data_IF_259885166068
#
_entry.id   IF_259885166068
#
_cell.length_a   1.000
_cell.length_b   1.000
_cell.length_c   1.000
_cell.angle_alpha   90.00
_cell.angle_beta   90.00
_cell.angle_gamma   90.00
#
_symmetry.space_group_name_H-M   'P 1'
#
loop_
_entity.id
_entity.type
_entity.pdbx_description
1 polymer ?
#
# COMPACT_ATOMS: atom_id res chain seq x y z
N UNK A 1 -6.86 22.83 -8.65
CA UNK A 1 -5.25 22.63 -9.77
C UNK A 1 -5.28 21.76 -10.50
N UNK A 2 -5.34 22.20 -11.51
CA UNK A 2 -4.94 20.97 -12.31
C UNK A 2 -3.57 21.11 -13.12
N UNK A 3 -3.11 19.57 -13.05
CA UNK A 3 -1.51 19.18 -12.42
C UNK A 3 -0.94 18.98 -14.06
N UNK A 4 0.13 19.32 -14.63
CA UNK A 4 0.42 18.57 -15.90
C UNK A 4 1.51 18.37 -15.97
N UNK A 5 1.97 17.37 -16.56
CA UNK A 5 3.16 15.98 -16.63
C UNK A 5 3.80 15.74 -18.22
N UNK A 6 5.27 15.96 -17.98
CA UNK A 6 5.65 15.86 -19.39
C UNK A 6 6.74 14.68 -19.32
N UNK A 7 7.21 13.55 -20.33
CA UNK A 7 8.41 12.96 -19.82
C UNK A 7 9.02 12.53 -21.19
N UNK A 8 10.27 12.21 -21.44
CA UNK A 8 11.11 12.18 -22.66
C UNK A 8 11.09 10.79 -22.89
N UNK A 9 10.75 9.73 -22.50
CA UNK A 9 11.14 8.40 -22.94
C UNK A 9 10.87 7.23 -21.80
N UNK A 10 10.72 5.53 -21.96
CA UNK A 10 9.95 4.50 -21.51
C UNK A 10 11.26 4.07 -20.14
N UNK A 11 10.60 3.35 -19.30
CA UNK A 11 11.51 2.55 -18.43
C UNK A 11 12.32 1.50 -19.18
N UNK A 12 13.16 0.67 -18.57
CA UNK A 12 13.34 -0.43 -19.15
C UNK A 12 14.39 -1.13 -18.67
N UNK A 13 14.59 -2.37 -19.35
CA UNK A 13 15.61 -3.70 -18.65
C UNK A 13 16.36 -3.63 -19.68
N UNK A 14 17.73 -4.15 -19.54
CA UNK A 14 18.69 -4.38 -20.18
C UNK A 14 19.51 -5.71 -19.26
N UNK A 15 19.52 -7.05 -19.60
CA UNK A 15 20.47 -7.91 -19.35
C UNK A 15 21.38 -8.48 -20.04
N UNK A 16 22.32 -8.47 -19.60
CA UNK A 16 23.71 -9.28 -20.38
C UNK A 16 24.13 -10.05 -19.53
N UNK A 17 24.89 -11.27 -19.66
CA UNK A 17 25.09 -12.54 -19.04
C UNK A 17 25.77 -12.63 -17.95
N UNK A 18 25.84 -11.47 -17.31
CA UNK A 18 26.64 -11.14 -15.92
C UNK A 18 25.84 -10.09 -15.40
N UNK A 19 25.35 -8.73 -15.94
CA UNK A 19 24.88 -8.08 -15.48
C UNK A 19 23.32 -7.71 -16.26
N UNK A 20 22.47 -7.26 -14.91
CA UNK A 20 21.11 -6.29 -15.50
C UNK A 20 21.44 -5.06 -14.88
N UNK A 21 20.54 -4.02 -16.28
CA UNK A 21 20.20 -2.48 -15.57
C UNK A 21 19.39 -2.56 -15.87
N UNK A 22 18.49 -1.78 -15.34
CA UNK A 22 16.92 -1.29 -15.03
C UNK A 22 17.00 0.47 -15.27
N UNK A 23 16.43 0.92 -16.34
CA UNK A 23 15.97 2.63 -15.89
C UNK A 23 14.86 2.91 -15.75
N UNK A 24 14.70 3.96 -15.13
CA UNK A 24 12.95 4.21 -14.94
C UNK A 24 13.05 5.80 -15.20
N UNK A 25 11.68 6.59 -15.85
CA UNK A 25 11.58 7.51 -16.86
C UNK A 25 10.60 8.86 -16.10
N UNK A 26 11.46 10.13 -15.51
CA UNK A 26 11.10 10.71 -14.77
C UNK A 26 10.10 11.82 -15.11
N UNK A 27 9.33 12.51 -14.52
CA UNK A 27 8.53 13.97 -14.93
C UNK A 27 9.42 15.26 -15.02
N UNK A 28 9.53 16.09 -16.55
CA UNK A 28 10.31 17.35 -16.71
C UNK A 28 9.69 18.00 -16.17
N UNK A 29 8.47 18.39 -15.56
CA UNK A 29 7.94 19.14 -15.21
C UNK A 29 8.19 19.76 -13.45
N UNK A 30 8.89 19.06 -13.05
CA UNK A 30 10.09 19.01 -11.50
C UNK A 30 11.29 18.80 -11.91
N UNK A 31 12.15 19.50 -10.75
CA UNK A 31 13.54 19.30 -10.54
C UNK A 31 13.82 17.50 -11.25
N UNK A 32 14.81 17.48 -12.17
CA UNK A 32 15.70 16.43 -12.60
C UNK A 32 16.05 15.29 -11.66
N UNK A 33 15.06 14.19 -11.67
CA UNK A 33 15.22 13.22 -10.89
C UNK A 33 16.22 11.87 -11.14
N UNK A 34 17.32 11.95 -10.75
CA UNK A 34 18.20 10.83 -11.20
C UNK A 34 18.59 9.72 -10.12
N UNK A 35 19.31 9.06 -10.39
CA UNK A 35 19.90 7.86 -9.50
C UNK A 35 20.35 6.77 -10.33
N UNK A 36 21.77 6.37 -10.26
CA UNK A 36 22.31 5.19 -10.41
C UNK A 36 23.32 4.17 -9.46
N UNK A 37 23.52 2.97 -8.90
CA UNK A 37 23.83 2.61 -8.41
C UNK A 37 23.56 0.70 -8.80
N UNK A 38 24.80 0.36 -8.59
CA UNK A 38 24.98 -0.87 -8.07
C UNK A 38 24.40 -1.43 -6.87
N UNK A 39 23.19 -2.93 -6.99
CA UNK A 39 23.40 -3.04 -6.09
C UNK A 39 24.27 -4.20 -5.16
N UNK A 40 24.61 -3.67 -3.72
CA UNK A 40 25.62 -4.17 -2.54
C UNK A 40 24.97 -5.51 -2.35
N UNK A 41 23.43 -5.49 -1.73
CA UNK A 41 22.74 -6.07 -0.87
C UNK A 41 21.60 -7.28 -1.71
N UNK A 42 21.62 -7.80 -2.77
CA UNK A 42 20.77 -8.11 -4.08
C UNK A 42 19.82 -8.87 -3.40
N UNK A 43 20.17 -10.00 -2.38
CA UNK A 43 18.91 -10.66 -2.06
C UNK A 43 18.23 -10.03 -1.20
N UNK A 44 18.51 -9.32 -0.04
CA UNK A 44 17.98 -8.67 0.64
C UNK A 44 16.57 -7.82 0.24
N UNK A 45 17.39 -6.41 -1.26
CA UNK A 45 16.69 -6.13 -1.81
C UNK A 45 15.84 -6.67 -2.68
N UNK A 46 15.53 -7.89 -3.39
CA UNK A 46 14.81 -8.84 -3.89
C UNK A 46 13.76 -9.03 -3.09
N UNK A 47 13.85 -9.75 -1.84
CA UNK A 47 13.11 -10.22 -1.34
C UNK A 47 11.92 -8.96 -0.85
N UNK A 48 12.46 -7.52 -0.65
CA UNK A 48 11.96 -6.60 -0.09
C UNK A 48 10.70 -5.80 -1.49
N UNK A 49 11.88 -5.98 -2.40
CA UNK A 49 10.69 -5.26 -3.72
C UNK A 49 9.77 -6.42 -4.07
N UNK A 50 9.69 -7.41 -3.53
CA UNK A 50 8.94 -8.85 -4.12
C UNK A 50 7.95 -8.53 -3.10
N UNK A 51 8.37 -8.42 -1.93
CA UNK A 51 6.75 -8.04 -0.87
C UNK A 51 6.15 -6.59 -0.85
N UNK A 52 6.64 -5.67 -1.80
CA UNK A 52 6.12 -4.68 -2.30
C UNK A 52 5.30 -4.69 -3.82
N UNK A 53 5.68 -5.95 -4.43
CA UNK A 53 4.84 -6.59 -5.39
C UNK A 53 3.47 -7.69 -4.81
N UNK A 54 3.59 -7.69 -3.64
CA UNK A 54 2.47 -9.14 -2.93
C UNK A 54 1.78 -7.68 -2.77
N UNK A 55 1.57 -6.62 -2.09
CA UNK A 55 1.18 -5.77 -2.08
C UNK A 55 0.36 -5.32 -3.29
N UNK A 56 1.03 -4.68 -4.45
CA UNK A 56 0.79 -4.19 -5.40
C UNK A 56 -0.91 -5.00 -6.29
N UNK A 57 -0.32 -6.12 -6.40
CA UNK A 57 -1.42 -7.19 -6.97
C UNK A 57 -2.71 -7.66 -5.89
N UNK A 58 -2.06 -7.23 -4.71
CA UNK A 58 -3.25 -7.39 -3.45
C UNK A 58 -4.99 -6.82 -3.85
N UNK A 59 -5.83 -7.51 -3.59
CA UNK A 59 -7.61 -7.32 -3.91
C UNK A 59 -7.76 -8.17 -2.94
N UNK A 60 -8.29 -7.66 -1.96
CA UNK A 60 -9.21 -7.84 -1.31
C UNK A 60 -10.65 -8.23 -0.80
N UNK A 61 -11.31 -7.15 -1.91
CA UNK A 61 -12.65 -6.69 -2.57
C UNK A 61 -13.46 -8.37 -2.73
N UNK A 62 -14.58 -8.51 -2.23
CA UNK A 62 -15.83 -9.73 -2.34
C UNK A 62 -15.81 -9.45 -4.15
N UNK A 63 -15.03 -10.54 -4.88
CA UNK A 63 -15.62 -10.80 -6.06
C UNK A 63 -16.93 -11.63 -5.89
N UNK A 64 -18.07 -11.78 -6.28
CA UNK A 64 -18.66 -12.42 -6.31
C UNK A 64 -18.16 -13.95 -6.75
N UNK A 65 -18.75 -14.66 -6.80
CA UNK A 65 -18.45 -16.15 -7.67
C UNK A 65 -18.90 -15.79 -9.11
N UNK A 66 -18.81 -16.24 -10.05
CA UNK A 66 -19.88 -16.07 -11.23
C UNK A 66 -20.80 -17.58 -10.80
N UNK A 67 -22.12 -17.25 -9.99
CA UNK A 67 -23.19 -17.79 -10.49
C UNK A 67 -24.34 -18.21 -11.24
N UNK A 68 -23.64 -18.09 -12.41
CA UNK A 68 -24.89 -18.03 -13.91
C UNK A 68 -24.65 -19.03 -13.59
N UNK A 69 -23.82 -20.35 -13.29
CA UNK A 69 -24.46 -22.08 -13.63
C UNK A 69 -25.51 -22.44 -12.35
N UNK A 70 -25.16 -21.83 -10.78
CA UNK A 70 -26.27 -22.07 -9.60
C UNK A 70 -27.44 -21.00 -9.83
N UNK A 71 -27.52 -20.35 -10.44
CA UNK A 71 -28.75 -19.13 -10.81
C UNK A 71 -29.72 -20.40 -11.92
N UNK A 72 -29.40 -20.87 -12.65
CA UNK A 72 -29.94 -21.67 -13.67
C UNK A 72 -30.02 -23.30 -12.60
N UNK A 73 -29.55 -23.41 -12.15
CA UNK A 73 -29.74 -24.81 -11.27
C UNK A 73 -30.91 -24.27 -10.23
N UNK A 74 -30.81 -23.37 -9.62
CA UNK A 74 -31.73 -22.81 -8.28
C UNK A 74 -33.09 -22.44 -9.06
N UNK A 75 -32.99 -21.59 -10.00
CA UNK A 75 -34.34 -21.61 -11.20
C UNK A 75 -34.98 -22.63 -11.21
N UNK A 76 -34.13 -23.59 -11.52
CA UNK A 76 -34.89 -25.05 -11.96
C UNK A 76 -35.24 -25.49 -10.87
N UNK A 77 -34.82 -25.05 -9.27
CA UNK A 77 -35.23 -26.18 -8.05
C UNK A 77 -36.21 -25.41 -7.60
N UNK A 78 -36.16 -24.04 -7.46
CA UNK A 78 -37.21 -22.98 -6.76
C UNK A 78 -38.50 -23.32 -7.41
N UNK A 79 -38.75 -24.06 -8.21
CA UNK A 79 -39.93 -24.79 -8.86
C UNK A 79 -40.72 -25.57 -7.85
N UNK A 80 -39.84 -26.44 -6.98
CA UNK A 80 -40.07 -27.74 -6.15
C UNK A 80 -40.19 -27.38 -4.78
N UNK A 81 -39.62 -26.25 -4.43
CA UNK A 81 -39.42 -25.96 -2.69
C UNK A 81 -40.29 -25.21 -2.04
N UNK A 82 -40.88 -24.18 -3.04
CA UNK A 82 -41.97 -22.69 -2.29
C UNK A 82 -43.14 -23.51 -2.21
N UNK A 83 -43.42 -24.48 -2.70
CA UNK A 83 -44.94 -25.47 -2.57
C UNK A 83 -44.71 -26.10 -0.84
N UNK A 84 -43.37 -25.99 -0.03
CA UNK A 84 -43.63 -26.92 1.08
C UNK A 84 -43.49 -25.85 2.41
N UNK A 85 -43.39 -24.68 2.73
CA UNK A 85 -43.01 -23.85 3.72
C UNK A 85 -43.91 -22.58 3.66
N UNK A 86 -45.36 -22.71 3.88
CA UNK A 86 -45.99 -21.91 4.35
C UNK A 86 -47.35 -22.42 5.16
N UNK A 87 -47.34 -22.34 5.92
CA UNK A 87 -48.27 -22.43 7.36
C UNK A 87 -48.15 -22.11 8.34
N UNK A 88 -48.06 -20.23 8.03
CA UNK A 88 -48.07 -19.77 9.43
C UNK A 88 -47.74 -17.99 9.05
N UNK A 89 -48.87 -17.41 8.79
CA UNK A 89 -48.86 -16.18 8.63
C UNK A 89 -49.25 -15.32 7.18
N UNK A 90 -50.34 -15.47 6.66
CA UNK A 90 -50.64 -15.09 4.87
C UNK A 90 -50.49 -13.88 4.97
N UNK A 91 -50.67 -13.16 5.96
CA UNK A 91 -50.70 -11.52 5.46
C UNK A 91 -49.40 -10.84 5.65
N UNK A 92 -48.25 -11.27 6.11
CA UNK A 92 -47.00 -11.54 6.27
C UNK A 92 -46.06 -11.75 4.79
N UNK A 93 -46.65 -13.03 4.17
CA UNK A 93 -46.45 -13.43 3.04
C UNK A 93 -46.90 -12.81 2.01
N UNK A 94 -47.86 -11.72 1.80
CA UNK A 94 -49.01 -10.91 0.95
C UNK A 94 -47.77 -9.69 0.79
N UNK A 95 -47.56 -9.44 2.20
CA UNK A 95 -46.76 -7.60 2.47
C UNK A 95 -45.62 -8.00 1.89
N UNK A 96 -44.46 -9.22 2.01
CA UNK A 96 -43.45 -9.75 1.20
C UNK A 96 -42.96 -9.49 -0.21
N UNK A 97 -44.09 -10.66 -0.45
CA UNK A 97 -44.07 -10.72 -1.91
C UNK A 97 -44.96 -9.36 -2.78
N UNK A 98 -45.46 -8.75 -2.07
CA UNK A 98 -45.81 -7.87 -2.99
C UNK A 98 -44.32 -6.56 -2.70
N UNK A 99 -43.66 -6.76 -1.69
CA UNK A 99 -42.66 -5.87 -1.54
C UNK A 99 -41.43 -6.46 -2.43
N UNK A 100 -41.13 -7.50 -2.27
CA UNK A 100 -40.29 -7.79 -3.37
C UNK A 100 -40.44 -7.87 -4.78
N UNK A 101 -41.94 -7.68 -5.14
CA UNK A 101 -42.11 -7.69 -6.57
C UNK A 101 -41.62 -6.82 -6.90
N UNK A 102 -42.07 -5.12 -6.04
CA UNK A 102 -41.71 -4.06 -5.96
C UNK A 102 -39.95 -3.63 -6.11
N UNK A 103 -39.48 -4.30 -5.16
CA UNK A 103 -37.84 -4.39 -5.41
C UNK A 103 -38.03 -5.27 -6.83
N UNK A 104 -38.17 -6.07 -7.07
CA UNK A 104 -37.47 -6.68 -8.49
C UNK A 104 -38.04 -5.67 -9.91
N UNK A 105 -39.11 -4.86 -9.78
CA UNK A 105 -39.43 -4.01 -10.45
C UNK A 105 -38.51 -2.41 -10.09
N UNK A 106 -38.45 -2.30 -9.04
CA UNK A 106 -36.94 -1.29 -9.15
C UNK A 106 -35.82 -1.31 -9.89
N UNK A 107 -35.07 -2.71 -9.40
CA UNK A 107 -33.86 -3.67 -10.00
C UNK A 107 -34.35 -3.81 -11.15
N UNK A 108 -35.04 -4.38 -11.92
CA UNK A 108 -35.16 -4.19 -13.03
C UNK A 108 -35.11 -2.65 -13.98
N UNK A 109 -35.62 -1.62 -13.66
CA UNK A 109 -35.52 -0.38 -14.32
C UNK A 109 -34.33 0.41 -14.08
N UNK A 110 -33.62 -0.39 -12.80
CA UNK A 110 -31.87 0.34 -12.61
C UNK A 110 -30.98 -0.47 -13.70
N UNK A 111 -31.28 -2.07 -13.58
CA UNK A 111 -30.42 -2.53 -14.72
C UNK A 111 -30.67 -2.23 -16.13
N UNK A 112 -31.95 -1.74 -16.32
CA UNK A 112 -32.44 -1.29 -17.91
C UNK A 112 -31.31 -0.01 -18.00
N UNK A 113 -31.57 1.19 -17.20
CA UNK A 113 -31.04 1.80 -17.02
C UNK A 113 -29.54 2.38 -17.43
N UNK A 114 -28.89 1.26 -16.51
CA UNK A 114 -27.59 0.88 -16.15
C UNK A 114 -26.48 0.22 -17.43
N UNK A 115 -27.43 -0.64 -18.28
CA UNK A 115 -27.31 -1.53 -19.23
C UNK A 115 -26.35 -0.99 -20.07
N UNK A 116 -26.94 0.38 -20.66
CA UNK A 116 -25.60 0.63 -21.47
C UNK A 116 -24.38 1.02 -21.00
N UNK A 117 -24.09 1.41 -19.98
CA UNK A 117 -22.78 2.27 -19.13
C UNK A 117 -22.37 0.72 -18.52
N UNK A 118 -23.01 -0.14 -18.15
CA UNK A 118 -22.45 -1.88 -17.56
C UNK A 118 -21.60 -2.44 -18.92
N UNK A 119 -22.25 -2.31 -20.36
CA UNK A 119 -21.95 -2.87 -21.51
C UNK A 119 -20.75 -2.12 -21.76
N UNK A 120 -20.80 -0.95 -21.45
CA UNK A 120 -19.71 -0.15 -22.34
C UNK A 120 -18.31 -0.06 -21.52
N UNK A 121 -18.84 -0.32 -20.16
CA UNK A 121 -17.39 -0.86 -19.09
C UNK A 121 -17.04 -2.41 -19.38
N UNK A 122 -18.16 -2.97 -19.44
CA UNK A 122 -17.62 -4.73 -20.16
C UNK A 122 -16.70 -4.64 -21.26
N UNK A 123 -17.28 -3.93 -22.16
CA UNK A 123 -16.38 -3.72 -23.80
C UNK A 123 -15.39 -3.59 -23.50
N UNK A 124 -15.18 -2.40 -22.46
CA UNK A 124 -14.09 -1.76 -22.17
C UNK A 124 -13.11 -2.51 -21.14
N UNK A 125 -13.06 -3.04 -20.58
CA UNK A 125 -12.38 -3.83 -20.11
C UNK A 125 -12.19 -5.05 -20.52
N UNK A 126 -13.38 -5.89 -21.43
CA UNK A 126 -12.66 -7.21 -22.16
C UNK A 126 -12.17 -6.59 -23.55
N UNK A 127 -11.73 -5.34 -23.80
CA UNK A 127 -10.94 -4.68 -24.98
C UNK A 127 -9.49 -4.46 -24.26
N UNK A 128 -9.12 -4.01 -22.61
CA UNK A 128 -8.22 -3.97 -21.72
C UNK A 128 -7.76 -5.46 -21.95
N UNK A 129 -8.56 -6.47 -21.09
CA UNK A 129 -8.14 -7.96 -21.12
C UNK A 129 -7.36 -8.80 -22.50
N UNK A 130 -8.17 -8.43 -23.49
CA UNK A 130 -7.47 -9.18 -24.90
C UNK A 130 -6.72 -7.85 -25.73
N UNK A 131 -6.18 -7.01 -25.38
CA UNK A 131 -5.37 -6.11 -26.22
C UNK A 131 -4.16 -5.56 -25.46
N UNK A 132 -4.37 -5.56 -24.19
CA UNK A 132 -3.33 -5.23 -23.07
C UNK A 132 -4.07 -5.65 -21.46
N UNK A 133 -3.40 -6.86 -21.35
CA UNK A 133 -3.41 -7.41 -19.92
C UNK A 133 -2.80 -6.68 -18.81
N UNK A 134 -1.74 -6.13 -19.02
CA UNK A 134 -0.77 -5.76 -18.66
C UNK A 134 -1.43 -4.03 -17.90
N UNK A 135 -2.36 -3.56 -19.05
CA UNK A 135 -2.91 -2.36 -18.49
C UNK A 135 -4.66 -2.67 -17.59
N UNK A 136 -4.71 -3.97 -17.52
CA UNK A 136 -5.92 -4.74 -16.55
C UNK A 136 -5.49 -4.52 -15.40
N UNK A 137 -3.81 -5.10 -14.99
CA UNK A 137 -3.03 -4.90 -13.91
C UNK A 137 -1.87 -3.59 -13.67
N UNK A 138 -1.58 -2.67 -14.11
CA UNK A 138 -0.71 -1.40 -13.76
C UNK A 138 -1.12 -0.96 -12.71
N UNK A 139 -0.48 -0.63 -11.46
CA UNK A 139 -0.83 -0.02 -10.55
C UNK A 139 1.25 0.76 -10.70
N UNK A 140 1.09 2.08 -10.44
CA UNK A 140 2.48 2.36 -10.84
C UNK A 140 2.99 2.86 -9.38
N UNK A 141 4.26 1.94 -8.74
CA UNK A 141 4.66 2.36 -7.55
C UNK A 141 5.43 3.89 -7.85
N UNK A 142 5.70 4.36 -6.91
CA UNK A 142 6.15 5.77 -6.59
C UNK A 142 7.73 5.55 -6.76
N UNK A 143 8.84 5.95 -6.85
CA UNK A 143 9.93 6.41 -6.55
C UNK A 143 10.03 7.51 -5.87
N UNK A 144 10.61 8.05 -4.74
CA UNK A 144 11.36 8.80 -4.75
C UNK A 144 13.13 8.55 -4.00
N UNK A 145 14.05 9.62 -4.67
CA UNK A 145 15.41 9.93 -4.31
C UNK A 145 15.43 10.95 -3.91
N UNK A 146 15.93 10.76 -2.25
CA UNK A 146 15.82 11.30 -1.31
C UNK A 146 17.58 11.88 -1.09
N UNK A 147 18.11 12.81 -0.34
CA UNK A 147 19.42 12.51 -0.13
C UNK A 147 20.10 11.37 0.75
N UNK A 148 19.02 10.86 1.65
CA UNK A 148 19.54 9.60 2.37
C UNK A 148 19.56 8.58 1.90
N UNK A 149 18.32 8.25 0.73
CA UNK A 149 17.80 6.86 0.21
C UNK A 149 16.73 6.74 -0.69
N UNK A 150 16.71 5.97 -1.47
CA UNK A 150 15.74 5.86 -2.60
C UNK A 150 14.56 4.83 -1.86
N UNK A 151 13.39 5.25 -1.99
CA UNK A 151 11.90 4.77 -1.71
C UNK A 151 10.90 4.39 -3.13
N UNK A 152 10.65 3.61 -2.78
CA UNK A 152 9.63 2.49 -3.52
C UNK A 152 8.61 2.61 -2.86
N UNK A 153 7.09 3.17 -3.02
CA UNK A 153 5.47 3.36 -2.67
C UNK A 153 5.18 2.67 -3.42
N UNK A 154 3.90 2.07 -2.64
CA UNK A 154 2.43 1.91 -3.79
C UNK A 154 1.21 1.41 -2.74
N UNK A 155 -0.09 1.57 -3.22
CA UNK A 155 -0.96 1.10 -2.75
C UNK A 155 -1.58 -0.78 -2.60
N UNK A 156 -2.32 -1.47 -2.60
CA UNK A 156 -3.18 -1.95 -3.08
C UNK A 156 -3.92 -1.78 -4.46
N UNK A 157 -4.52 -2.83 -5.04
CA UNK A 157 -5.60 -2.34 -5.87
C UNK A 157 -7.10 -1.83 -5.57
N UNK A 158 -7.28 -2.33 -3.66
CA UNK A 158 -8.48 -1.62 -3.23
C UNK A 158 -8.12 -0.87 -2.60
N UNK A 159 -6.68 -0.01 -2.05
CA UNK A 159 -6.44 0.82 -1.09
C UNK A 159 -6.09 0.84 -0.01
N UNK A 160 -6.44 -0.02 0.45
CA UNK A 160 -6.03 -0.71 2.48
C UNK A 160 -5.23 -1.16 2.61
N UNK A 161 -4.08 -1.61 1.68
CA UNK A 161 -2.61 -1.44 1.97
C UNK A 161 -1.96 -0.44 1.43
N UNK A 162 -1.06 -0.20 2.35
CA UNK A 162 0.19 0.89 1.96
C UNK A 162 1.59 -0.02 1.93
N UNK A 163 2.09 -0.15 1.31
CA UNK A 163 3.60 -0.81 1.35
C UNK A 163 4.96 0.43 0.70
N UNK A 164 5.71 0.76 1.47
CA UNK A 164 7.03 1.45 1.24
C UNK A 164 8.31 0.66 1.40
N UNK A 165 9.24 0.37 0.40
CA UNK A 165 10.70 0.23 0.41
C UNK A 165 11.84 1.02 0.37
N UNK A 166 12.42 1.41 1.48
CA UNK A 166 13.37 2.50 1.87
C UNK A 166 14.39 1.76 1.83
N UNK A 167 15.92 2.14 0.71
CA UNK A 167 17.06 1.76 0.24
C UNK A 167 17.50 2.80 0.98
N UNK A 168 18.61 3.28 1.90
CA UNK A 168 19.86 3.75 1.89
C UNK A 168 20.48 3.52 1.13
N UNK A 169 21.42 4.63 1.02
CA UNK A 169 22.67 4.80 0.19
C UNK A 169 23.62 3.54 0.17
N UNK A 170 23.83 2.66 1.70
CA UNK A 170 24.88 1.83 1.85
C UNK A 170 24.17 0.56 1.06
N UNK A 171 23.49 0.31 0.76
CA UNK A 171 22.79 -0.56 -0.06
C UNK A 171 23.41 -1.06 -1.10
N UNK A 172 23.95 0.68 -1.86
CA UNK A 172 24.31 0.41 -3.29
C UNK A 172 25.96 0.17 -3.11
N UNK A 173 26.46 0.39 -4.18
CA UNK A 173 28.04 0.23 -4.84
C UNK A 173 28.07 1.08 -5.58
N UNK A 174 29.04 1.93 -6.33
CA UNK A 174 29.15 3.03 -7.30
C UNK A 174 28.10 4.05 -7.47
N UNK A 175 27.81 4.78 -6.30
CA UNK A 175 26.75 5.39 -6.54
C UNK A 175 27.12 6.63 -7.25
N UNK A 176 26.49 7.09 -8.43
CA UNK A 176 26.53 7.90 -9.17
C UNK A 176 26.33 9.22 -8.61
N UNK A 177 26.29 10.42 -9.52
CA UNK A 177 25.41 11.70 -9.30
C UNK A 177 24.17 11.16 -9.39
N UNK A 178 23.54 12.47 -8.05
CA UNK A 178 21.73 11.77 -8.49
C UNK A 178 21.37 13.35 -7.92
N UNK A 179 19.73 13.33 -8.42
CA UNK A 179 19.57 14.45 -8.21
C UNK A 179 17.91 13.96 -7.44
N UNK A 180 17.68 15.09 -6.28
CA UNK A 180 15.96 14.24 -5.85
C UNK A 180 15.54 14.79 -5.98
N UNK A 181 13.99 13.96 -5.83
CA UNK A 181 12.41 14.06 -6.47
C UNK A 181 11.83 12.99 -6.32
N UNK A 182 10.45 12.66 -7.28
CA UNK A 182 9.92 11.77 -7.24
C UNK A 182 8.94 11.64 -8.41
N UNK A 183 9.11 10.31 -9.04
CA UNK A 183 8.97 9.70 -10.38
C UNK A 183 7.91 8.56 -10.00
N UNK A 184 7.02 8.15 -11.11
CA UNK A 184 6.21 6.92 -10.97
C UNK A 184 7.17 6.21 -12.01
N UNK A 185 6.71 4.46 -11.70
CA UNK A 185 7.20 3.37 -12.78
C UNK A 185 6.02 2.53 -13.15
N UNK A 186 6.23 2.09 -14.53
CA UNK A 186 4.97 1.07 -14.99
C UNK A 186 5.68 -0.32 -14.28
N UNK A 187 4.86 -0.33 -13.57
CA UNK A 187 4.81 -2.01 -12.73
C UNK A 187 4.15 -2.88 -13.41
N UNK A 188 5.09 -3.49 -14.40
CA UNK A 188 5.07 -4.87 -15.45
C UNK A 188 5.12 -6.24 -14.39
N UNK A 189 4.16 -7.58 -14.50
CA UNK A 189 4.83 -8.60 -14.62
C UNK A 189 6.36 -8.96 -15.07
N UNK A 190 6.73 -8.64 -16.21
CA UNK A 190 8.00 -8.53 -17.10
C UNK A 190 9.13 -8.18 -15.88
N UNK A 191 8.71 -6.29 -15.01
CA UNK A 191 9.65 -6.03 -14.26
C UNK A 191 9.56 -6.99 -13.61
N UNK A 192 8.58 -7.32 -12.43
CA UNK A 192 8.54 -8.41 -11.66
C UNK A 192 9.83 -10.15 -11.59
N UNK A 193 9.53 -10.21 -12.93
CA UNK A 193 10.07 -11.64 -13.50
C UNK A 193 11.43 -10.73 -13.23
N UNK A 194 12.53 -9.72 -13.51
CA UNK A 194 13.75 -9.52 -13.32
C UNK A 194 14.47 -9.16 -12.25
N UNK A 195 13.40 -8.43 -10.89
CA UNK A 195 13.47 -8.53 -9.68
C UNK A 195 14.00 -10.07 -8.88
N UNK A 196 13.11 -11.15 -9.11
CA UNK A 196 13.11 -12.62 -9.35
C UNK A 196 14.34 -13.41 -9.32
N UNK A 197 14.90 -12.45 -10.67
CA UNK A 197 16.55 -13.27 -11.20
C UNK A 197 17.85 -12.74 -10.60
N UNK A 198 17.59 -11.75 -9.64
CA UNK A 198 18.61 -10.50 -9.03
C UNK A 198 19.36 -11.91 -7.90
N UNK A 199 20.32 -12.34 -7.74
CA UNK A 199 21.33 -12.85 -7.10
C UNK A 199 22.45 -12.53 -6.71
N UNK A 200 23.24 -13.16 -5.55
CA UNK A 200 24.54 -12.43 -4.66
C UNK A 200 25.61 -12.69 -6.14
N UNK A 201 26.04 -13.31 -6.79
CA UNK A 201 27.07 -13.79 -7.81
C UNK A 201 26.81 -12.60 -8.78
N UNK A 202 25.75 -11.85 -9.34
CA UNK A 202 25.15 -11.76 -9.88
C UNK A 202 25.31 -9.66 -10.11
N UNK A 203 25.85 -8.76 -10.83
CA UNK A 203 26.30 -7.37 -10.59
C UNK A 203 24.92 -7.07 -10.98
N UNK A 204 24.04 -6.33 -10.22
CA UNK A 204 22.58 -5.72 -11.05
C UNK A 204 22.92 -4.17 -10.83
N UNK A 205 22.61 -3.07 -11.47
CA UNK A 205 22.49 -2.00 -11.83
C UNK A 205 21.21 -1.51 -11.96
N UNK A 206 20.76 -1.11 -10.57
CA UNK A 206 19.35 0.34 -10.63
C UNK A 206 19.93 1.70 -10.79
N UNK A 207 19.06 2.26 -12.14
CA UNK A 207 19.09 3.63 -12.27
C UNK A 207 17.58 4.38 -12.60
N UNK A 208 17.53 5.51 -12.12
CA UNK A 208 16.14 6.41 -12.17
C UNK A 208 16.93 7.29 -13.44
N UNK A 209 16.55 7.18 -14.97
CA UNK A 209 16.73 8.31 -15.63
C UNK A 209 15.77 9.34 -15.72
N UNK A 210 15.90 11.35 -15.68
CA UNK A 210 15.30 12.19 -16.57
C UNK A 210 14.94 11.61 -17.68
N UNK A 211 15.75 11.46 -18.20
CA UNK A 211 15.15 10.79 -20.21
C UNK A 211 14.62 9.21 -19.99
N UNK A 212 13.57 9.00 -20.03
CA UNK A 212 13.52 7.60 -19.74
C UNK A 212 14.19 6.99 -21.34
N UNK A 213 14.73 5.80 -20.95
CA UNK A 213 15.88 4.68 -21.68
C UNK A 213 15.77 4.88 -23.31
N UNK A 214 16.63 5.61 -23.95
CA UNK A 214 16.81 6.37 -25.35
C UNK A 214 17.44 4.83 -25.84
N UNK A 215 16.70 3.68 -26.20
CA UNK A 215 17.17 3.00 -26.97
C UNK A 215 16.93 3.24 -28.35
N UNK A 216 17.94 4.04 -29.11
CA UNK A 216 17.89 3.85 -30.34
C UNK A 216 18.86 2.46 -31.20
N UNK A 217 18.11 2.00 -31.34
CA UNK A 217 18.39 0.92 -32.22
C UNK A 217 18.32 0.93 -34.01
N UNK A 218 19.57 1.01 -34.65
CA UNK A 218 19.20 1.56 -36.02
C UNK A 218 18.36 0.22 -36.65
N UNK A 219 17.36 0.57 -37.21
CA UNK A 219 16.27 -0.31 -38.14
C UNK A 219 15.21 -0.81 -37.29
N UNK A 220 14.69 -0.67 -36.00
CA UNK A 220 13.35 -1.07 -36.04
C UNK A 220 12.15 -0.06 -35.85
N UNK A 221 10.86 -0.23 -35.59
CA UNK A 221 9.95 0.54 -35.84
C UNK A 221 9.42 1.05 -34.26
N UNK A 222 9.52 2.43 -33.58
CA UNK A 222 9.27 3.53 -32.79
C UNK A 222 7.95 2.73 -31.81
N UNK A 223 8.31 1.78 -30.52
CA UNK A 223 7.41 1.30 -29.27
C UNK A 223 7.22 2.50 -28.89
N UNK A 224 6.42 3.46 -28.67
CA UNK A 224 5.75 4.80 -28.07
C UNK A 224 5.22 4.01 -27.19
N UNK A 225 5.57 3.21 -25.46
CA UNK A 225 4.69 3.28 -24.99
C UNK A 225 4.23 4.70 -23.73
N UNK A 226 2.44 4.99 -23.71
CA UNK A 226 2.53 5.91 -23.07
C UNK A 226 2.12 6.19 -21.59
N UNK A 227 2.76 6.81 -20.98
CA UNK A 227 2.54 7.17 -19.79
C UNK A 227 1.06 6.77 -19.19
N UNK A 228 1.04 6.29 -17.99
CA UNK A 228 -0.51 6.79 -17.25
C UNK A 228 -0.22 7.78 -15.93
N UNK A 229 -1.26 8.36 -16.22
CA UNK A 229 -1.00 9.00 -14.82
C UNK A 229 -1.81 8.62 -12.96
N UNK A 230 -0.70 8.87 -12.35
CA UNK A 230 -1.35 8.05 -11.00
C UNK A 230 -2.70 8.77 -10.89
N UNK A 231 -3.32 7.62 -10.16
CA UNK A 231 -4.98 8.23 -9.95
C UNK A 231 -5.12 9.51 -8.67
N UNK A 232 -5.80 10.08 -8.99
CA UNK A 232 -6.21 10.95 -7.93
C UNK A 232 -6.10 10.38 -6.37
N UNK A 233 -6.93 9.40 -6.44
CA UNK A 233 -6.90 8.51 -4.72
C UNK A 233 -5.68 7.96 -4.56
N UNK A 234 -4.33 7.94 -5.13
CA UNK A 234 -3.35 7.44 -5.00
C UNK A 234 -2.58 8.86 -4.49
N UNK A 235 -2.78 9.57 -4.96
CA UNK A 235 -2.38 11.11 -4.24
C UNK A 235 -2.86 11.42 -2.81
N UNK A 236 -4.23 11.40 -2.69
CA UNK A 236 -5.11 11.49 -1.24
C UNK A 236 -4.49 10.37 -0.14
N UNK A 237 -4.41 9.20 -0.64
CA UNK A 237 -3.98 7.59 -0.47
C UNK A 237 -2.73 8.69 1.12
N UNK A 238 -1.67 8.75 -0.30
CA UNK A 238 -0.19 9.08 0.23
C UNK A 238 -0.60 9.90 1.98
N UNK A 239 -0.90 10.88 1.19
CA UNK A 239 -1.63 12.21 2.26
C UNK A 239 -2.18 11.68 3.53
N UNK A 240 -2.93 10.90 3.47
CA UNK A 240 -3.51 10.40 4.47
C UNK A 240 -2.76 9.45 5.41
N UNK A 241 -1.77 8.69 5.07
CA UNK A 241 -0.88 7.93 5.40
C UNK A 241 0.27 8.63 6.04
N UNK A 242 0.73 9.79 5.73
CA UNK A 242 1.57 10.36 6.06
C UNK A 242 0.97 11.24 6.95
N UNK A 243 0.04 11.83 7.42
CA UNK A 243 -0.87 12.29 8.74
C UNK A 243 -1.47 10.87 9.25
N UNK A 244 -1.76 9.71 8.97
CA UNK A 244 -1.60 9.03 9.87
C UNK A 244 -0.45 8.34 11.17
N UNK A 245 0.93 8.45 10.05
CA UNK A 245 2.24 8.16 10.89
C UNK A 245 2.42 9.26 11.76
N UNK A 246 1.82 10.59 12.04
CA UNK A 246 1.92 11.71 13.12
C UNK A 246 0.77 11.25 14.08
N UNK A 247 0.53 10.10 14.38
CA UNK A 247 -0.61 10.11 15.12
C UNK A 247 -0.03 9.14 16.21
N UNK A 248 -0.15 9.49 17.63
CA UNK A 248 0.35 8.60 18.60
C UNK A 248 -0.08 7.38 18.41
N UNK A 249 1.04 6.30 18.72
CA UNK A 249 1.03 4.63 18.77
C UNK A 249 1.63 4.14 19.83
N UNK A 250 0.80 2.77 20.23
CA UNK A 250 1.73 2.03 20.94
C UNK A 250 2.26 1.43 19.96
N UNK A 251 3.71 1.63 20.56
CA UNK A 251 5.07 0.88 19.24
C UNK A 251 5.20 -0.52 20.22
N UNK A 252 5.25 -1.35 19.34
CA UNK A 252 6.09 -2.93 19.97
C UNK A 252 6.55 -3.56 19.23
N UNK A 253 8.31 -3.89 19.53
CA UNK A 253 9.02 -4.81 18.65
C UNK A 253 8.94 -5.88 18.37
N UNK A 254 8.86 -7.16 17.66
CA UNK A 254 8.34 -8.45 17.47
C UNK A 254 9.93 -8.88 16.43
N UNK A 255 10.45 -9.92 17.03
CA UNK A 255 10.99 -10.77 16.56
C UNK A 255 10.77 -11.51 15.56
N UNK A 256 11.48 -11.69 14.21
CA UNK A 256 10.70 -12.32 13.14
C UNK A 256 10.35 -13.71 13.18
N UNK A 257 10.89 -14.54 14.14
CA UNK A 257 10.41 -15.84 14.38
C UNK A 257 8.85 -15.91 15.12
N UNK A 258 8.80 -14.76 15.81
CA UNK A 258 6.99 -14.37 15.89
C UNK A 258 6.44 -13.61 14.73
N UNK A 259 6.91 -13.00 13.68
CA UNK A 259 5.73 -13.06 12.91
C UNK A 259 5.83 -13.73 11.84
N UNK A 260 6.64 -14.79 12.01
CA UNK A 260 6.60 -16.28 11.48
C UNK A 260 5.40 -16.96 11.89
N UNK A 261 5.18 -17.01 13.37
CA UNK A 261 4.12 -17.68 13.86
C UNK A 261 3.00 -16.90 13.60
N UNK A 262 2.79 -15.83 13.76
CA UNK A 262 1.74 -15.25 13.07
C UNK A 262 1.01 -15.46 11.79
N UNK A 263 2.22 -15.47 10.77
CA UNK A 263 1.87 -15.94 9.42
C UNK A 263 1.28 -17.18 9.28
N UNK A 264 1.93 -18.49 9.90
CA UNK A 264 1.84 -19.79 10.03
C UNK A 264 -0.02 -19.75 10.79
N UNK A 265 -0.10 -18.72 11.51
CA UNK A 265 -1.29 -19.15 11.93
C UNK A 265 -2.41 -18.77 10.77
N UNK A 266 -1.90 -17.90 10.03
CA UNK A 266 -3.15 -17.26 9.34
C UNK A 266 -2.95 -18.22 7.67
N UNK A 267 -2.16 -18.85 7.77
CA UNK A 267 -1.58 -19.63 6.20
C UNK A 267 -2.52 -20.97 6.84
N UNK A 268 -2.90 -21.67 7.77
CA UNK A 268 -3.45 -22.62 8.41
C UNK A 268 -4.95 -22.63 8.46
N UNK A 269 -5.19 -21.35 8.95
CA UNK A 269 -6.88 -21.40 8.88
C UNK A 269 -7.46 -20.22 8.64
N UNK A 270 -8.28 -20.04 7.94
CA UNK A 270 -8.95 -19.37 7.18
C UNK A 270 -10.79 -18.98 7.40
N UNK A 271 -10.87 -17.84 8.07
CA UNK A 271 -11.78 -17.20 8.13
C UNK A 271 -13.13 -17.27 7.83
N UNK A 272 -13.89 -18.07 8.01
CA UNK A 272 -15.45 -17.86 7.44
C UNK A 272 -16.02 -17.06 8.12
N UNK A 273 -16.63 -16.91 9.85
CA UNK A 273 -16.98 -16.14 10.38
C UNK A 273 -16.30 -14.93 11.02
N UNK A 274 -16.83 -14.14 11.38
CA UNK A 274 -16.35 -12.56 12.37
C UNK A 274 -16.56 -12.88 13.50
N UNK A 275 -15.75 -12.41 14.35
CA UNK A 275 -15.38 -11.18 14.09
C UNK A 275 -13.61 -11.52 14.06
N UNK A 276 -13.11 -10.96 12.64
CA UNK A 276 -11.82 -11.39 11.90
C UNK A 276 -10.67 -10.47 12.26
N UNK A 277 -10.34 -10.27 13.69
CA UNK A 277 -9.42 -9.55 14.42
C UNK A 277 -8.45 -9.88 14.49
N UNK A 278 -6.98 -9.61 14.86
CA UNK A 278 -5.95 -9.79 15.48
C UNK A 278 -6.09 -8.74 16.72
N UNK A 279 -6.10 -9.34 17.88
CA UNK A 279 -5.98 -8.79 19.38
C UNK A 279 -4.27 -8.83 19.60
N UNK A 280 -3.85 -7.94 20.09
CA UNK A 280 -2.59 -7.29 21.08
C UNK A 280 -3.00 -6.93 22.33
N UNK A 281 -2.42 -8.07 23.09
CA UNK A 281 -2.58 -7.68 24.63
C UNK A 281 -1.34 -7.79 24.77
N UNK A 282 -1.07 -6.27 25.36
CA UNK A 282 0.46 -5.48 25.64
C UNK A 282 -0.05 -5.38 27.53
N UNK A 283 1.17 -5.87 28.00
CA UNK A 283 1.52 -6.29 29.47
C UNK A 283 2.72 -5.34 30.07
N UNK A 284 2.71 -4.46 30.24
CA UNK A 284 4.58 -3.67 30.31
C UNK A 284 5.55 -5.03 31.07
N UNK A 285 6.60 -4.96 30.71
CA UNK A 285 7.55 -5.65 31.02
C UNK A 285 7.10 -7.85 30.62
N UNK A 286 6.00 -7.52 29.97
CA UNK A 286 5.60 -9.18 29.56
C UNK A 286 5.84 -9.26 27.95
N UNK A 287 5.91 -10.34 27.77
CA UNK A 287 5.70 -11.26 26.41
C UNK A 287 4.90 -10.40 25.72
N UNK A 288 4.87 -10.05 24.66
CA UNK A 288 3.36 -9.78 23.81
C UNK A 288 2.55 -10.92 23.83
N UNK A 289 1.39 -10.90 23.68
CA UNK A 289 0.47 -11.85 23.53
C UNK A 289 -0.95 -11.58 22.21
N UNK A 290 -0.61 -11.94 21.27
CA UNK A 290 -1.63 -12.00 20.26
C UNK A 290 -2.78 -12.86 20.20
N UNK A 291 -4.14 -12.93 19.74
CA UNK A 291 -5.17 -14.01 19.97
C UNK A 291 -5.91 -13.35 18.62
N UNK A 292 -5.97 -14.47 17.72
CA UNK A 292 -6.74 -14.25 16.58
C UNK A 292 -8.24 -14.71 16.48
N UNK A 293 -9.05 -13.92 16.37
CA UNK A 293 -10.76 -14.02 16.13
C UNK A 293 -11.23 -14.76 14.80
N UNK A 294 -12.26 -15.62 14.97
CA UNK A 294 -12.82 -16.29 15.67
C UNK A 294 -12.11 -17.34 16.72
N UNK A 295 -10.98 -17.55 16.09
CA UNK A 295 -10.47 -19.35 16.75
C UNK A 295 -10.36 -18.96 18.19
N UNK A 296 -9.94 -18.14 18.74
CA UNK A 296 -9.76 -17.98 20.26
C UNK A 296 -8.28 -18.50 20.02
N UNK A 297 -7.44 -18.79 18.76
CA UNK A 297 -6.02 -19.21 18.76
C UNK A 297 -4.96 -18.14 19.30
N UNK A 298 -4.08 -18.24 20.70
CA UNK A 298 -2.97 -17.29 21.02
C UNK A 298 -1.86 -17.81 21.01
N UNK A 299 -0.84 -16.92 20.52
CA UNK A 299 0.34 -16.77 20.12
C UNK A 299 1.08 -16.20 20.94
N UNK A 300 2.05 -16.36 21.87
CA UNK A 300 2.60 -15.49 22.89
C UNK A 300 4.35 -15.46 22.32
N UNK A 301 5.00 -14.13 22.10
CA UNK A 301 6.14 -13.59 21.35
C UNK A 301 6.61 -13.54 22.35
N UNK A 302 7.86 -15.35 23.15
CA UNK A 302 8.44 -15.58 23.98
C UNK A 302 9.60 -14.39 24.15
N UNK A 303 10.12 -13.88 22.90
CA UNK A 303 11.57 -13.17 22.72
C UNK A 303 11.06 -11.23 22.56
N UNK A 304 9.84 -11.10 22.30
CA UNK A 304 9.03 -9.85 22.41
C UNK A 304 8.58 -9.42 23.44
N UNK A 305 9.33 -8.37 24.31
CA UNK A 305 8.36 -7.99 25.93
C UNK A 305 8.09 -6.64 25.14
N UNK A 306 7.27 -6.39 25.72
CA UNK A 306 6.23 -5.04 25.85
C UNK A 306 6.69 -3.93 26.68
N UNK A 307 7.57 -2.90 26.25
CA UNK A 307 8.71 -1.76 27.51
C UNK A 307 8.03 -0.22 27.27
N UNK A 308 6.40 -0.99 27.38
CA UNK A 308 5.75 0.75 27.45
C UNK A 308 5.15 0.36 29.05
N UNK A 309 4.51 1.69 29.09
CA UNK A 309 4.52 2.42 30.51
C UNK A 309 3.32 1.06 30.96
N UNK A 310 2.22 1.27 30.05
CA UNK A 310 0.75 1.09 30.70
C UNK A 310 0.32 -0.30 29.69
N UNK A 311 -0.52 -1.11 30.66
CA UNK A 311 -0.90 -2.15 29.74
C UNK A 311 -2.59 -1.89 28.51
N UNK A 312 -1.97 -2.30 27.05
CA UNK A 312 -2.90 -1.71 26.44
C UNK A 312 -3.45 -3.53 25.86
N UNK A 313 -4.89 -3.64 25.04
CA UNK A 313 -5.33 -4.09 24.28
C UNK A 313 -6.02 -4.00 23.13
N UNK A 314 -5.35 -4.09 22.44
CA UNK A 314 -5.48 -3.28 20.95
C UNK A 314 -6.22 -3.99 20.04
N UNK A 315 -7.64 -3.72 19.32
CA UNK A 315 -7.89 -4.91 17.98
C UNK A 315 -7.31 -4.34 16.60
N UNK A 316 -6.86 -5.25 16.03
CA UNK A 316 -6.76 -4.69 14.44
C UNK A 316 -7.55 -5.57 13.65
N UNK A 317 -7.89 -5.17 12.31
CA UNK A 317 -8.58 -5.88 11.34
C UNK A 317 -7.20 -6.11 9.93
N UNK A 318 -7.53 -6.81 8.94
CA UNK A 318 -6.61 -6.66 7.98
C UNK A 318 -5.65 -7.32 7.96
N UNK A 319 -5.91 -8.26 9.16
CA UNK A 319 -4.61 -9.64 9.06
C UNK A 319 -3.97 -10.64 8.46
N UNK A 320 -4.96 -10.90 7.63
CA UNK A 320 -4.42 -11.51 6.19
C UNK A 320 -3.04 -11.11 5.31
N UNK A 321 -3.30 -9.96 4.97
CA UNK A 321 -2.22 -8.90 4.46
C UNK A 321 -1.33 -9.20 5.27
N UNK A 322 -1.13 -9.43 6.46
CA UNK A 322 0.29 -9.65 6.77
C UNK A 322 1.48 -10.58 6.35
N UNK A 323 0.56 -11.56 5.38
CA UNK A 323 0.94 -12.60 4.77
C UNK A 323 2.46 -12.25 3.76
N UNK A 324 2.36 -10.86 3.25
CA UNK A 324 3.01 -9.93 2.91
C UNK A 324 4.34 -10.27 3.53
N UNK A 325 4.13 -10.00 4.69
CA UNK A 325 5.87 -9.69 5.97
C UNK A 325 6.21 -11.25 5.31
N UNK A 326 5.96 -12.54 5.56
CA UNK A 326 6.41 -13.77 5.34
C UNK A 326 7.92 -13.60 4.18
N UNK A 327 7.63 -13.31 2.99
CA UNK A 327 8.90 -13.10 1.98
C UNK A 327 9.93 -12.29 2.74
N UNK A 328 9.87 -11.37 3.88
CA UNK A 328 10.89 -10.70 4.47
C UNK A 328 11.52 -11.52 5.67
N UNK A 329 10.95 -12.79 6.38
CA UNK A 329 11.45 -13.19 7.41
C UNK A 329 12.76 -13.43 7.50
N UNK A 330 13.68 -14.00 6.48
CA UNK A 330 14.80 -14.60 6.34
C UNK A 330 15.72 -13.30 6.05
N UNK A 331 15.45 -12.08 6.02
CA UNK A 331 16.38 -11.14 5.78
C UNK A 331 16.27 -9.45 7.08
N UNK A 332 14.97 -9.60 7.30
CA UNK A 332 14.73 -9.18 8.26
C UNK A 332 15.32 -9.41 10.21
N UNK A 333 16.04 -7.91 10.43
CA UNK A 333 16.14 -8.17 11.75
C UNK A 333 15.10 -7.85 12.90
N UNK A 334 13.99 -7.51 13.10
CA UNK A 334 12.97 -6.95 13.36
C UNK A 334 12.11 -6.81 12.88
N UNK A 335 11.14 -6.67 13.39
CA UNK A 335 9.36 -6.09 12.89
C UNK A 335 9.38 -5.04 14.55
N UNK A 336 8.92 -3.61 14.00
CA UNK A 336 8.23 -2.80 14.62
C UNK A 336 6.96 -2.71 14.31
N UNK A 337 5.88 -2.78 14.94
CA UNK A 337 4.47 -2.81 14.89
C UNK A 337 3.96 -1.51 15.44
N UNK A 338 3.40 -0.32 14.80
CA UNK A 338 2.71 0.64 15.27
C UNK A 338 1.41 0.33 15.00
N UNK A 339 0.83 0.57 16.64
CA UNK A 339 -0.67 0.70 16.66
C UNK A 339 -1.08 1.95 17.25
N UNK A 340 -2.22 2.29 16.88
CA UNK A 340 -2.90 3.62 16.65
C UNK A 340 -3.71 3.54 17.67
N UNK A 341 -4.77 2.45 17.31
CA UNK A 341 -5.31 2.28 18.58
C UNK A 341 -6.44 1.46 17.85
N UNK A 342 -7.18 0.72 18.66
CA UNK A 342 -8.44 -0.43 18.19
C UNK A 342 -9.17 -0.29 17.23
N UNK A 343 -9.07 -0.78 15.66
CA UNK A 343 -9.75 -0.04 14.66
C UNK A 343 -9.29 0.86 13.66
N UNK A 344 -8.45 1.41 14.08
CA UNK A 344 -7.03 2.55 13.48
C UNK A 344 -6.50 1.69 12.65
N UNK A 345 -5.22 2.68 11.85
CA UNK A 345 -4.21 2.10 11.30
C UNK A 345 -3.22 1.92 12.51
N UNK A 346 -2.38 0.61 11.67
CA UNK A 346 -1.68 -0.54 11.93
C UNK A 346 -0.36 -0.10 11.09
N UNK A 347 0.82 -0.19 11.73
CA UNK A 347 2.01 -0.04 10.58
C UNK A 347 2.90 -0.90 10.76
N UNK A 348 3.37 -1.57 10.14
CA UNK A 348 4.25 -3.07 10.31
C UNK A 348 5.61 -2.65 9.41
N UNK A 349 6.82 -1.82 10.39
CA UNK A 349 8.35 -1.50 9.49
C UNK A 349 9.05 -2.69 10.32
N UNK A 350 9.63 -3.52 8.90
CA UNK A 350 10.51 -4.48 8.70
C UNK A 350 11.76 -4.14 8.50
N UNK A 351 12.53 -4.03 9.84
CA UNK A 351 14.16 -3.52 9.66
C UNK A 351 15.11 -4.60 8.84
N UNK A 352 15.55 -4.22 7.85
CA UNK A 352 16.24 -5.29 6.91
C UNK A 352 17.69 -4.64 6.92
N UNK A 353 18.17 -3.80 8.09
CA UNK A 353 19.73 -3.09 8.18
C UNK A 353 19.84 -2.01 7.26
N UNK A 354 20.12 -1.77 6.10
CA UNK A 354 20.20 -0.37 5.39
C UNK A 354 19.39 -0.06 4.13
N UNK A 355 18.50 -1.40 4.68
CA UNK A 355 17.17 -0.91 4.28
C UNK A 355 15.44 -0.94 5.40
N UNK A 356 14.46 -0.27 4.85
CA UNK A 356 13.19 -0.87 5.75
C UNK A 356 12.30 -0.94 4.91
N UNK A 357 11.13 -1.80 5.46
CA UNK A 357 10.16 -1.94 4.42
C UNK A 357 8.74 -1.74 5.84
N UNK A 358 7.86 -0.92 5.15
CA UNK A 358 6.66 -0.34 5.72
C UNK A 358 5.27 -1.05 5.25
N UNK A 359 4.90 -1.64 5.99
CA UNK A 359 3.32 -2.05 5.85
C UNK A 359 2.49 -1.23 6.34
N UNK A 360 1.37 -0.47 5.58
CA UNK A 360 0.27 -0.11 6.41
C UNK A 360 -0.80 0.00 5.83
N UNK A 361 -1.91 -1.03 6.89
CA UNK A 361 -2.69 -1.15 6.81
C UNK A 361 -4.02 -0.07 7.56
N UNK A 362 -4.86 0.09 6.81
CA UNK A 362 -5.90 1.70 7.19
C UNK A 362 -6.61 1.14 8.09
N UNK A 363 -6.48 0.14 9.01
CA UNK A 363 -7.40 -0.62 10.13
C UNK A 363 -8.91 -1.25 9.52
N UNK A 364 -9.43 -1.16 8.67
CA UNK A 364 -10.63 -2.01 8.47
C UNK A 364 -10.37 -2.22 6.53
N UNK A 365 -10.87 -3.89 6.07
CA UNK A 365 -10.32 -4.49 5.21
C UNK A 365 -11.23 -3.49 4.08
N UNK A 366 -12.69 -2.68 4.38
CA UNK A 366 -13.32 -2.25 3.85
C UNK A 366 -12.73 -0.55 3.51
N UNK A 367 -11.87 -0.18 4.60
CA UNK A 367 -11.60 1.17 4.52
C UNK A 367 -10.32 1.03 3.57
N UNK A 368 -10.32 2.08 2.46
CA UNK A 368 -9.13 2.51 1.49
C UNK A 368 -8.71 3.71 2.24
N UNK A 369 -7.45 3.77 1.85
CA UNK A 369 -6.58 5.14 2.67
C UNK A 369 -6.90 6.15 1.96
N UNK A 370 -7.61 6.29 0.51
CA UNK A 370 -8.26 7.28 -0.05
C UNK A 370 -9.61 7.82 0.05
N UNK A 371 -10.65 7.13 0.25
CA UNK A 371 -11.49 7.82 0.48
C UNK A 371 -12.94 7.96 2.04
N UNK A 372 -12.24 6.56 2.61
CA UNK A 372 -12.93 6.17 3.57
C UNK A 372 -11.61 6.67 4.90
N UNK A 373 -10.77 6.63 4.91
CA UNK A 373 -9.89 7.45 6.28
C UNK A 373 -9.86 8.74 5.98
N UNK A 374 -10.25 9.95 6.91
CA UNK A 374 -10.21 10.98 7.07
C UNK A 374 -9.16 11.33 8.12
N UNK A 375 -8.24 10.37 8.16
CA UNK A 375 -6.87 10.69 9.23
C UNK A 375 -5.89 12.02 9.67
N UNK A 376 -6.40 12.78 8.77
CA UNK A 376 -6.14 14.30 8.48
C UNK A 376 -6.91 15.01 9.36
N UNK A 377 -8.03 14.45 9.70
CA UNK A 377 -8.86 15.15 10.55
C UNK A 377 -8.76 14.53 12.03
N UNK A 378 -8.52 13.88 12.46
CA UNK A 378 -7.54 13.44 13.75
C UNK A 378 -6.27 14.03 14.27
N UNK A 379 -5.57 14.37 12.51
CA UNK A 379 -4.26 15.15 13.26
C UNK A 379 -4.32 16.65 13.91
N UNK A 380 -3.48 16.74 15.08
CA UNK A 380 -3.54 17.65 15.84
C UNK A 380 -3.31 19.17 15.19
N UNK A 381 -4.99 19.60 15.62
CA UNK A 381 -5.19 21.26 14.33
C UNK A 381 -4.29 21.94 15.58
N UNK A 382 -2.88 22.62 14.88
CA UNK A 382 -2.71 23.86 15.73
C UNK A 382 -2.30 24.64 14.59
N UNK A 383 -3.37 26.13 14.66
CA UNK A 383 -3.25 26.97 14.06
C UNK A 383 -2.08 27.38 13.87
N UNK A 384 -1.13 27.62 12.94
CA UNK A 384 0.18 28.31 12.66
C UNK A 384 0.22 29.22 11.57
N UNK A 385 0.47 30.65 11.96
CA UNK A 385 0.75 31.91 11.01
C UNK A 385 1.54 31.47 9.50
N UNK A 386 1.30 31.74 8.66
CA UNK A 386 1.89 31.58 7.33
C UNK A 386 3.26 31.71 7.93
N UNK A 387 4.04 33.15 7.84
CA UNK A 387 5.20 33.37 8.66
C UNK A 387 6.29 32.04 9.49
N UNK A 388 5.20 31.83 10.32
CA UNK A 388 6.12 30.32 11.08
C UNK A 388 6.36 29.07 10.48
N UNK A 389 5.23 28.78 9.45
CA UNK A 389 4.68 27.83 8.55
C UNK A 389 6.07 28.00 7.62
N UNK A 390 6.15 28.90 6.70
CA UNK A 390 7.20 29.29 6.34
C UNK A 390 8.73 28.97 6.56
N UNK A 391 8.58 29.25 7.65
CA UNK A 391 10.29 29.32 8.94
C UNK A 391 10.97 27.65 8.61
N UNK A 392 9.63 27.47 9.00
CA UNK A 392 9.76 25.28 9.46
C UNK A 392 9.91 24.88 7.90
N UNK A 393 9.43 25.35 6.69
CA UNK A 393 9.66 24.93 5.62
C UNK A 393 10.97 24.79 5.24
N UNK A 394 10.88 26.34 5.54
CA UNK A 394 12.59 26.68 4.66
C UNK A 394 13.37 26.14 5.63
N UNK A 395 13.60 25.85 6.64
CA UNK A 395 14.52 24.92 7.17
C UNK A 395 14.66 23.61 7.02
N UNK A 396 13.39 22.76 6.80
CA UNK A 396 13.12 21.82 6.57
C UNK A 396 14.09 21.28 4.86
N UNK A 397 13.63 22.24 4.11
CA UNK A 397 14.29 22.65 2.87
C UNK A 397 15.41 22.48 2.75
N UNK A 398 16.81 22.31 3.92
CA UNK A 398 17.73 23.09 3.68
C UNK A 398 19.06 21.56 4.30
N UNK A 399 17.89 20.85 5.17
CA UNK A 399 18.33 19.76 5.67
C UNK A 399 17.57 18.48 5.17
N UNK A 400 16.41 18.56 4.38
CA UNK A 400 15.97 17.21 3.43
C UNK A 400 14.88 16.30 4.57
N UNK A 401 15.64 16.29 5.74
CA UNK A 401 15.29 15.37 6.88
C UNK A 401 15.79 16.10 7.90
N UNK A 402 14.72 16.12 8.96
CA UNK A 402 14.79 16.63 10.00
C UNK A 402 13.54 15.88 11.31
N UNK A 403 13.45 15.91 12.28
CA UNK A 403 12.82 15.54 13.37
C UNK A 403 12.07 16.74 14.03
N UNK A 404 10.84 17.21 14.13
CA UNK A 404 10.18 17.94 15.11
C UNK A 404 10.73 18.66 16.03
N UNK A 405 11.87 17.78 16.87
CA UNK A 405 12.59 18.24 17.75
C UNK A 405 13.76 18.60 17.58
N UNK A 406 14.18 18.64 16.32
CA UNK A 406 15.60 19.12 16.10
C UNK A 406 14.77 20.61 15.25
N UNK A 407 13.42 20.87 14.52
CA UNK A 407 13.46 21.26 13.99
C UNK A 407 12.79 22.42 15.08
N UNK A 408 12.12 22.43 16.03
CA UNK A 408 11.65 23.17 17.24
C UNK A 408 13.53 24.07 18.14
N UNK A 409 13.97 23.01 18.12
CA UNK A 409 15.42 23.38 18.61
C UNK A 409 15.92 25.06 17.68
N UNK A 410 16.31 24.37 16.27
CA UNK A 410 16.95 25.12 15.61
C UNK A 410 15.91 26.97 15.45
N UNK A 411 14.74 26.45 15.14
CA UNK A 411 13.79 27.64 14.95
C UNK A 411 13.56 28.44 16.52
N UNK A 412 13.36 27.47 17.80
CA UNK A 412 12.95 28.07 18.69
C UNK A 412 11.78 28.68 19.03
N UNK A 413 10.81 27.48 18.29
CA UNK A 413 9.40 27.57 18.26
C UNK A 413 8.97 26.23 19.37
N UNK A 414 7.94 26.42 19.80
CA UNK A 414 7.20 25.41 20.59
C UNK A 414 6.99 24.13 19.36
N UNK A 415 7.12 23.18 19.97
CA UNK A 415 6.79 21.61 19.62
C UNK A 415 5.47 21.60 19.04
N UNK A 416 4.46 22.00 19.29
CA UNK A 416 3.14 22.26 18.84
C UNK A 416 3.15 22.84 17.65
N UNK A 417 3.57 23.99 17.55
CA UNK A 417 3.94 24.74 16.28
C UNK A 417 4.47 24.11 15.09
N UNK A 418 5.25 23.68 15.57
CA UNK A 418 6.22 22.81 14.53
C UNK A 418 5.39 22.15 13.98
N UNK A 419 4.93 21.05 14.81
CA UNK A 419 4.06 19.89 14.23
C UNK A 419 2.62 20.42 13.48
N UNK A 420 1.97 21.83 13.76
CA UNK A 420 1.13 21.96 12.93
C UNK A 420 1.56 22.38 11.91
N UNK A 421 2.91 22.96 11.77
CA UNK A 421 3.16 23.42 10.87
C UNK A 421 3.70 22.37 9.33
N UNK A 422 4.28 21.57 10.13
CA UNK A 422 4.68 20.31 9.50
C UNK A 422 3.05 19.18 9.25
N UNK A 423 2.29 19.07 9.38
CA UNK A 423 1.01 18.91 9.19
C UNK A 423 0.10 19.32 8.52
N UNK A 424 0.28 20.60 8.14
CA UNK A 424 -0.19 21.69 6.97
C UNK A 424 0.56 21.16 5.68
N UNK A 425 2.29 21.32 5.60
CA UNK A 425 2.40 20.74 4.70
C UNK A 425 2.62 19.14 4.20
N UNK A 426 2.43 18.58 4.57
CA UNK A 426 1.92 16.96 4.31
C UNK A 426 0.90 16.97 4.07
N UNK A 427 -0.54 18.08 4.49
CA UNK A 427 -1.79 18.10 3.74
C UNK A 427 -1.66 18.80 2.42
N UNK A 428 -0.84 19.89 1.90
CA UNK A 428 -0.40 20.01 0.92
C UNK A 428 0.04 19.48 0.08
N UNK A 429 1.22 18.44 0.34
CA UNK A 429 1.51 17.46 -0.19
C UNK A 429 3.37 18.13 -0.18
N UNK A 430 3.45 18.44 0.37
CA UNK A 430 5.24 19.45 0.02
C UNK A 430 6.20 18.76 1.41
N UNK A 431 5.42 18.00 2.37
CA UNK A 431 6.39 17.58 3.17
C UNK A 431 5.62 15.65 3.18
N UNK A 432 6.68 14.81 3.94
CA UNK A 432 5.82 13.40 4.02
C UNK A 432 7.13 13.29 5.36
N UNK A 433 5.85 12.26 6.35
CA UNK A 433 6.43 11.43 7.43
C UNK A 433 7.31 10.24 6.76
N UNK A 434 8.06 9.68 6.83
CA UNK A 434 8.80 8.55 7.51
C UNK A 434 8.69 7.64 8.22
#
# INVERSE_FOLDING_TARGET
MEFTYAYPAASSVESRGDQTRMSFAPDVSRPLTYFSGELGQGVAFREAISALHDVVISDLRYTPRDKSDYKTWAAADEEAEVQRIAAQRDELRLRVDRLQGAIREIEQRSRLRNAPFDQAKQRYFNYLYTRDFDAWVVLDPVITVHPDEVSFECFSQDESTYGRLAAGYGVFKQVGEHACGTTNIDYSSALYTEFQKIRSYKSTRLEVDPGGLDVKTENEADYRQVKIDLPDSWVRGFLQVSSAMTLPAVSVSLHPMDVHSICQVLRRHREKSGPRSLRYHLTPGQPVRLVFEPWGIEVICRRSIFEGSQPHVIRTWGRRRLLVLERLLPVAQRFVVHLLGTGLPSFYVADLGEMSFTLGLSGWTSNDWSRAGHFDLLAPRFEVDQFTAERVFSALKKRWLATADELSAELSLPRPAVLGALGAYVQAGRAVFD
#
